data_IF_312894217515
#
_entry.id   IF_312894217515
#
_cell.length_a   1.000
_cell.length_b   1.000
_cell.length_c   1.000
_cell.angle_alpha   90.00
_cell.angle_beta   90.00
_cell.angle_gamma   90.00
#
_symmetry.space_group_name_H-M   'P 1'
#
loop_
_entity.id
_entity.type
_entity.pdbx_description
1 polymer ?
#
# COMPACT_ATOMS: atom_id res chain seq x y z
N UNK A 1 2.02 -13.17 -27.15
CA UNK A 1 1.04 -13.29 -26.27
C UNK A 1 1.03 -14.59 -25.44
N UNK A 2 1.26 -14.74 -24.20
CA UNK A 2 0.52 -15.93 -23.23
C UNK A 2 -0.63 -15.66 -23.31
N UNK A 3 -1.22 -17.38 -23.71
CA UNK A 3 -2.64 -18.06 -23.79
C UNK A 3 -2.79 -18.67 -22.48
N UNK A 4 -3.00 -17.83 -21.84
CA UNK A 4 -3.26 -17.95 -20.06
C UNK A 4 -4.63 -17.19 -19.91
N UNK A 5 -5.38 -18.66 -19.24
CA UNK A 5 -6.63 -18.40 -19.14
C UNK A 5 -7.31 -17.59 -17.82
N UNK A 6 -6.56 -17.58 -17.01
CA UNK A 6 -6.87 -16.92 -15.95
C UNK A 6 -7.02 -14.92 -16.04
N UNK A 7 -7.40 -14.37 -15.99
CA UNK A 7 -7.59 -13.20 -16.56
C UNK A 7 -7.81 -12.15 -15.06
N UNK A 8 -8.08 -12.95 -14.16
CA UNK A 8 -8.22 -11.77 -13.00
C UNK A 8 -7.60 -11.06 -11.81
N UNK A 9 -7.08 -10.21 -12.62
CA UNK A 9 -6.06 -8.92 -12.27
C UNK A 9 -6.29 -8.32 -10.97
N UNK A 10 -7.63 -8.00 -11.28
CA UNK A 10 -8.34 -6.56 -10.37
C UNK A 10 -10.15 -7.09 -10.20
N UNK A 11 -10.45 -6.90 -9.27
CA UNK A 11 -12.22 -6.92 -8.76
C UNK A 11 -12.43 -5.48 -8.40
N UNK A 12 -13.43 -5.39 -7.99
CA UNK A 12 -14.71 -3.96 -8.27
C UNK A 12 -13.47 -3.04 -6.84
N UNK A 13 -12.59 -2.89 -7.24
CA UNK A 13 -11.87 -2.06 -5.85
C UNK A 13 -12.32 -0.73 -5.78
N UNK A 14 -13.05 -0.14 -6.29
CA UNK A 14 -13.67 1.07 -6.88
C UNK A 14 -15.24 1.17 -5.89
N UNK A 15 -15.65 0.24 -5.29
CA UNK A 15 -16.81 0.21 -4.27
C UNK A 15 -16.43 -0.12 -3.03
N UNK A 16 -15.04 -0.46 -3.22
CA UNK A 16 -14.70 -1.05 -1.89
C UNK A 16 -14.97 -0.10 -0.48
N UNK A 17 -15.75 -0.55 0.27
CA UNK A 17 -16.20 0.42 1.91
C UNK A 17 -15.16 -0.12 3.01
N UNK A 18 -14.09 -0.81 2.74
CA UNK A 18 -13.00 -1.10 3.69
C UNK A 18 -11.55 -1.15 3.35
N UNK A 19 -10.43 -0.31 3.65
CA UNK A 19 -9.23 -0.75 3.32
C UNK A 19 -9.07 -2.10 3.02
N UNK A 20 -9.74 -2.84 4.19
CA UNK A 20 -8.69 -3.94 3.98
C UNK A 20 -9.74 -4.56 2.31
N UNK A 21 -10.83 -4.35 2.53
CA UNK A 21 -11.48 -4.87 1.11
C UNK A 21 -10.63 -3.98 -0.30
N UNK A 22 -10.32 -3.15 -0.47
CA UNK A 22 -9.60 -2.01 -1.20
C UNK A 22 -7.81 -3.20 -1.56
N UNK A 23 -7.65 -3.14 -0.05
CA UNK A 23 -6.07 -3.98 -0.74
C UNK A 23 -6.25 -5.40 -1.53
N UNK A 24 -7.60 -6.17 -1.18
CA UNK A 24 -7.84 -7.47 -2.01
C UNK A 24 -7.71 -7.85 -3.09
N UNK A 25 -8.76 -6.49 -3.84
CA UNK A 25 -9.59 -6.16 -5.21
C UNK A 25 -8.45 -5.03 -5.92
N UNK A 26 -7.77 -4.55 -5.38
CA UNK A 26 -6.94 -3.63 -6.27
C UNK A 26 -5.96 -4.35 -7.38
N UNK A 27 -4.73 -5.15 -6.59
CA UNK A 27 -3.94 -6.17 -7.54
C UNK A 27 -4.03 -7.75 -6.92
N UNK A 28 -4.67 -7.82 -7.33
CA UNK A 28 -5.24 -9.44 -6.75
C UNK A 28 -3.76 -10.43 -7.02
N UNK A 29 -3.15 -10.51 -8.36
CA UNK A 29 -1.48 -11.13 -7.99
C UNK A 29 -0.89 -10.97 -6.87
N UNK A 30 -0.39 -9.82 -6.96
CA UNK A 30 0.72 -9.42 -5.78
C UNK A 30 -0.42 -9.68 -4.69
N UNK A 31 -1.56 -9.47 -4.07
CA UNK A 31 -2.05 -9.31 -2.85
C UNK A 31 -2.19 -11.20 -2.27
N UNK A 32 -2.09 -11.99 -3.27
CA UNK A 32 -2.46 -13.55 -3.32
C UNK A 32 -0.58 -14.29 -2.97
N UNK A 33 0.12 -13.38 -3.37
CA UNK A 33 1.56 -13.45 -3.23
C UNK A 33 1.43 -13.24 -2.02
N UNK A 34 1.54 -12.55 -1.42
CA UNK A 34 1.71 -11.27 -0.05
C UNK A 34 0.92 -12.47 0.67
N UNK A 35 -0.02 -12.53 0.52
CA UNK A 35 -1.54 -13.75 1.34
C UNK A 35 -0.53 -14.84 1.45
N UNK A 36 -0.07 -15.77 0.45
CA UNK A 36 0.58 -17.09 -0.02
C UNK A 36 1.76 -17.38 1.13
N UNK A 37 2.70 -16.10 0.98
CA UNK A 37 3.72 -16.84 1.16
C UNK A 37 4.37 -16.26 2.39
N UNK A 38 3.47 -14.70 2.56
CA UNK A 38 4.28 -14.15 4.28
C UNK A 38 2.73 -14.13 4.95
N UNK A 39 1.83 -13.67 4.57
CA UNK A 39 0.95 -13.46 5.35
C UNK A 39 0.79 -15.08 6.40
N UNK A 40 0.21 -15.94 5.43
CA UNK A 40 -0.17 -17.61 5.84
C UNK A 40 1.41 -17.95 6.89
N UNK A 41 2.55 -18.09 6.07
CA UNK A 41 3.60 -18.48 6.88
C UNK A 41 4.00 -17.79 8.30
N UNK A 42 3.60 -16.36 8.03
CA UNK A 42 4.09 -15.53 9.27
C UNK A 42 2.91 -16.18 9.95
N UNK A 43 1.26 -16.45 10.20
CA UNK A 43 0.30 -16.63 10.82
C UNK A 43 0.75 -18.10 11.69
N UNK A 44 0.90 -19.13 10.63
CA UNK A 44 1.62 -20.41 11.14
C UNK A 44 2.81 -20.51 12.02
N UNK A 45 3.62 -19.50 12.12
CA UNK A 45 4.91 -19.49 12.99
C UNK A 45 4.41 -18.82 14.45
N UNK A 46 3.69 -17.96 14.12
CA UNK A 46 3.50 -17.05 15.37
C UNK A 46 1.96 -17.51 15.63
N UNK A 47 1.45 -18.36 15.37
CA UNK A 47 -0.12 -18.71 15.78
C UNK A 47 -1.30 -17.78 15.98
N UNK A 48 -2.30 -18.16 15.79
CA UNK A 48 -3.57 -17.25 15.80
C UNK A 48 -3.68 -16.41 16.92
N UNK A 49 -3.05 -16.09 17.59
CA UNK A 49 -3.51 -15.03 18.17
C UNK A 49 -3.00 -14.17 18.37
N UNK A 50 -1.47 -13.80 16.86
CA UNK A 50 -0.74 -12.50 16.52
C UNK A 50 -1.21 -11.96 15.21
N UNK A 51 -2.39 -12.71 15.04
CA UNK A 51 -3.15 -12.03 13.55
C UNK A 51 -2.91 -10.71 13.34
N UNK A 52 -3.28 -10.13 13.66
CA UNK A 52 -3.09 -8.55 13.67
C UNK A 52 -1.44 -8.18 13.05
N UNK A 53 -0.27 -9.14 13.82
CA UNK A 53 1.29 -8.85 13.70
C UNK A 53 1.60 -9.30 12.40
N UNK A 54 0.89 -10.25 11.69
CA UNK A 54 0.78 -10.59 10.52
C UNK A 54 0.42 -9.96 9.36
N UNK A 55 -0.44 -8.99 9.79
CA UNK A 55 -1.34 -8.22 8.58
C UNK A 55 0.19 -7.04 8.69
N UNK A 56 0.37 -6.56 9.86
CA UNK A 56 1.58 -5.10 10.17
C UNK A 56 2.50 -5.49 9.00
N UNK A 57 3.19 -7.09 9.55
CA UNK A 57 4.34 -7.47 9.05
C UNK A 57 4.19 -7.39 7.09
N UNK A 58 2.82 -7.87 6.54
CA UNK A 58 2.63 -7.90 4.98
C UNK A 58 2.75 -6.15 4.55
N UNK A 59 2.00 -5.28 5.37
CA UNK A 59 2.02 -3.87 4.46
C UNK A 59 3.53 -3.23 5.13
N UNK A 60 4.33 -3.47 6.64
CA UNK A 60 5.47 -3.10 5.79
C UNK A 60 6.35 -3.28 5.31
N UNK A 61 6.52 -5.13 4.76
CA UNK A 61 7.13 -5.28 3.62
C UNK A 61 6.67 -4.40 2.22
N UNK A 62 5.59 -4.48 2.57
CA UNK A 62 5.21 -3.95 0.95
C UNK A 62 5.99 -3.11 0.81
N UNK A 63 5.56 -1.80 1.98
CA UNK A 63 5.97 -0.55 2.21
C UNK A 63 7.40 -0.19 1.93
N UNK A 64 8.16 -1.15 2.05
CA UNK A 64 9.81 -1.31 2.13
C UNK A 64 10.39 -1.73 0.62
N UNK A 65 9.53 -2.65 0.24
CA UNK A 65 9.48 -2.87 -1.35
C UNK A 65 9.30 -1.70 -2.26
N UNK A 66 8.42 -1.22 -2.05
CA UNK A 66 7.75 -0.19 -3.09
C UNK A 66 8.34 1.21 -3.00
N UNK A 67 8.94 1.36 -1.81
CA UNK A 67 10.44 2.64 -1.26
C UNK A 67 11.57 2.56 -2.03
N UNK A 68 11.87 0.81 -2.08
CA UNK A 68 13.05 0.17 -2.36
C UNK A 68 13.24 0.68 -4.15
N UNK A 69 12.01 0.29 -4.42
CA UNK A 69 11.57 0.38 -6.05
C UNK A 69 12.00 2.18 -6.47
N UNK A 70 11.56 3.20 -5.62
CA UNK A 70 11.36 4.63 -6.16
C UNK A 70 12.79 4.63 -5.46
N UNK A 71 13.54 4.37 -4.67
CA UNK A 71 14.67 4.68 -4.19
C UNK A 71 15.77 4.49 -5.25
N UNK A 72 15.58 3.09 -6.02
CA UNK A 72 16.28 2.70 -7.33
C UNK A 72 16.43 3.97 -8.29
N UNK A 73 14.98 3.69 -8.82
CA UNK A 73 14.31 4.62 -9.75
C UNK A 73 15.24 6.52 -9.64
N UNK A 74 15.30 6.89 -8.25
CA UNK A 74 15.12 8.12 -8.18
C UNK A 74 17.13 8.39 -8.08
N UNK A 75 17.77 7.35 -7.54
CA UNK A 75 19.08 7.25 -7.41
C UNK A 75 18.96 8.05 -5.86
N UNK A 76 17.80 8.25 -5.23
CA UNK A 76 18.08 9.06 -3.78
C UNK A 76 17.06 8.06 -3.07
N UNK A 77 16.73 8.09 -1.84
CA UNK A 77 16.32 7.90 -0.41
C UNK A 77 15.74 9.47 0.08
N UNK A 78 14.04 8.89 -0.18
CA UNK A 78 12.96 9.62 0.33
C UNK A 78 11.89 8.87 0.69
N UNK A 79 11.91 8.54 2.19
CA UNK A 79 10.73 7.78 2.39
C UNK A 79 9.17 8.32 2.81
N UNK A 80 8.55 9.52 1.84
CA UNK A 80 7.32 9.77 1.90
C UNK A 80 6.85 8.60 1.64
N UNK A 81 6.88 7.64 0.76
CA UNK A 81 5.65 6.81 0.32
C UNK A 81 5.73 5.48 1.34
N UNK A 82 6.97 5.30 2.19
CA UNK A 82 7.04 4.36 3.16
C UNK A 82 6.40 4.77 4.22
N UNK A 83 6.31 6.22 4.91
CA UNK A 83 5.55 7.01 6.08
C UNK A 83 3.73 6.63 5.76
N UNK A 84 3.43 7.17 4.54
CA UNK A 84 2.00 7.58 4.10
C UNK A 84 1.33 5.90 4.30
N UNK A 85 2.22 5.08 4.10
CA UNK A 85 1.84 3.45 3.96
C UNK A 85 1.86 2.83 5.58
N UNK A 86 2.71 3.65 6.53
CA UNK A 86 2.73 3.46 7.49
C UNK A 86 1.13 4.10 8.46
N UNK A 87 1.05 5.60 8.35
CA UNK A 87 0.07 6.01 8.81
C UNK A 87 -1.01 5.79 8.14
N UNK A 88 -1.40 5.64 7.03
CA UNK A 88 -3.08 4.90 6.05
C UNK A 88 -3.28 3.15 6.88
N UNK A 89 -1.93 2.32 6.78
CA UNK A 89 -2.18 1.13 6.85
C UNK A 89 -2.03 1.02 8.15
N UNK A 90 -1.83 1.65 9.57
CA UNK A 90 -1.79 1.69 10.81
C UNK A 90 -3.06 2.16 11.24
N UNK A 91 -3.65 3.28 10.87
CA UNK A 91 -4.89 3.57 10.92
C UNK A 91 -5.95 3.40 10.97
N UNK A 92 -6.03 2.48 9.54
CA UNK A 92 -7.19 2.12 8.75
C UNK A 92 -7.40 0.60 9.71
N UNK A 93 -6.31 0.01 9.96
CA UNK A 93 -6.72 -1.30 10.67
C UNK A 93 -7.10 -1.11 11.91
N UNK A 94 -6.74 0.06 12.93
CA UNK A 94 -7.19 0.69 13.93
C UNK A 94 -8.83 0.91 14.33
N UNK A 95 -9.15 2.00 13.54
CA UNK A 95 -9.83 2.83 13.49
C UNK A 95 -11.41 2.34 12.93
N UNK A 96 -11.27 1.25 11.53
CA UNK A 96 -12.01 0.97 11.16
C UNK A 96 -13.04 -0.39 11.75
N UNK A 97 -14.19 0.01 12.45
CA UNK A 97 -14.61 -1.16 12.66
C UNK A 97 -15.37 -2.13 10.80
N UNK A 98 -15.14 -3.29 10.93
CA UNK A 98 -15.61 -4.47 10.59
C UNK A 98 -17.12 -4.20 9.78
N UNK A 99 -17.93 -3.61 10.66
CA UNK A 99 -19.19 -4.01 10.59
C UNK A 99 -20.51 -2.59 9.92
N UNK A 100 -19.52 -1.53 9.58
CA UNK A 100 -20.81 0.24 8.86
C UNK A 100 -19.86 -0.06 7.63
N UNK A 101 -20.41 -0.74 6.54
CA UNK A 101 -20.39 -0.69 5.05
C UNK A 101 -21.45 0.20 4.59
N UNK A 102 -21.19 1.72 5.20
CA UNK A 102 -21.79 2.77 4.48
C UNK A 102 -21.12 3.51 3.45
N UNK A 103 -21.90 4.04 2.39
CA UNK A 103 -21.20 4.84 1.37
C UNK A 103 -20.03 5.97 1.41
N UNK A 104 -20.31 6.72 3.31
CA UNK A 104 -19.41 7.46 3.84
C UNK A 104 -17.99 7.03 3.36
N UNK A 105 -17.69 5.69 3.97
CA UNK A 105 -16.53 5.29 3.86
C UNK A 105 -15.74 5.04 2.33
N UNK A 106 -16.95 4.65 1.14
CA UNK A 106 -15.96 4.63 0.11
C UNK A 106 -15.83 6.28 -0.26
N UNK A 107 -16.57 7.43 0.28
CA UNK A 107 -16.10 8.59 -0.42
C UNK A 107 -14.86 8.56 0.49
N UNK A 108 -14.85 8.47 1.80
CA UNK A 108 -13.50 8.85 2.93
C UNK A 108 -12.14 7.67 2.23
N UNK A 109 -12.33 6.77 1.50
CA UNK A 109 -11.26 5.54 0.82
C UNK A 109 -10.78 6.49 -0.51
N UNK A 110 -11.59 7.31 -1.40
CA UNK A 110 -11.66 8.09 -2.07
C UNK A 110 -11.04 9.36 -2.09
N UNK A 111 -11.35 10.34 -1.05
CA UNK A 111 -10.75 11.44 -0.54
C UNK A 111 -9.02 10.77 -0.08
N UNK A 112 -8.82 10.09 0.65
CA UNK A 112 -7.44 9.49 1.04
C UNK A 112 -6.60 8.93 -0.34
N UNK A 113 -7.25 8.17 -1.64
CA UNK A 113 -5.93 7.92 -2.39
C UNK A 113 -5.79 9.24 -3.31
N UNK A 114 -6.93 10.25 -3.15
CA UNK A 114 -6.56 11.34 -3.82
C UNK A 114 -5.78 12.36 -3.19
N UNK A 115 -6.12 12.34 -2.06
CA UNK A 115 -4.36 12.85 -1.24
C UNK A 115 -3.38 12.96 -1.43
N UNK A 116 -3.50 11.54 -0.79
CA UNK A 116 -2.15 10.62 -0.94
C UNK A 116 -1.63 10.56 -2.40
N UNK A 117 -1.58 10.33 -2.69
CA UNK A 117 -1.74 10.33 -4.66
C UNK A 117 -1.02 11.78 -4.78
N UNK A 118 -1.91 12.33 -4.66
CA UNK A 118 -1.46 14.16 -4.74
C UNK A 118 -0.41 14.52 -3.74
N UNK A 119 -0.03 14.35 -2.67
CA UNK A 119 1.25 14.41 -1.28
C UNK A 119 2.06 13.65 -2.40
N UNK A 120 2.39 12.35 -2.82
CA UNK A 120 3.50 11.62 -3.48
C UNK A 120 4.21 12.56 -4.56
N UNK A 121 2.75 12.57 -5.57
CA UNK A 121 3.10 13.27 -6.73
C UNK A 121 4.19 14.59 -6.68
N UNK A 122 3.20 15.23 -5.52
CA UNK A 122 4.02 16.80 -5.83
C UNK A 122 5.57 16.74 -4.79
N UNK A 123 5.78 16.05 -3.43
CA UNK A 123 6.59 15.58 -2.85
C UNK A 123 8.02 15.23 -3.57
N UNK A 124 7.31 14.17 -4.26
CA UNK A 124 8.41 13.40 -5.31
C UNK A 124 9.02 14.50 -6.15
N UNK A 125 8.33 15.19 -6.62
CA UNK A 125 8.43 16.32 -7.87
C UNK A 125 9.36 17.44 -7.47
N UNK A 126 9.00 18.10 -6.54
CA UNK A 126 9.26 18.92 -5.59
C UNK A 126 10.85 18.61 -5.24
N UNK A 127 11.23 16.70 -4.61
CA UNK A 127 12.44 16.94 -4.79
C UNK A 127 13.34 16.29 -5.71
N UNK A 128 12.76 15.84 -6.37
CA UNK A 128 13.49 15.81 -8.08
C UNK A 128 14.32 16.84 -8.37
N UNK A 129 13.25 18.10 -8.78
CA UNK A 129 13.51 19.20 -9.67
C UNK A 129 14.99 20.15 -8.18
N UNK A 130 14.40 20.13 -7.13
CA UNK A 130 15.60 20.82 -6.23
C UNK A 130 16.72 20.22 -6.31
N UNK A 131 16.94 18.56 -6.46
CA UNK A 131 18.37 18.44 -6.18
C UNK A 131 18.54 18.21 -7.66
N UNK A 132 17.97 19.03 -8.81
CA UNK A 132 18.90 19.68 -9.82
C UNK A 132 18.97 20.39 -10.36
N UNK A 133 17.91 21.64 -9.50
CA UNK A 133 18.38 22.88 -9.88
C UNK A 133 19.67 23.47 -8.64
N UNK A 134 19.67 22.74 -7.61
CA UNK A 134 20.37 22.96 -6.59
C UNK A 134 21.30 21.92 -5.91
N UNK A 135 22.47 21.59 -7.06
CA UNK A 135 23.77 20.32 -6.87
C UNK A 135 24.21 20.74 -5.82
N UNK A 136 24.14 19.93 -4.85
CA UNK A 136 25.10 20.28 -3.65
C UNK A 136 26.17 20.19 -4.14
N UNK A 137 27.36 21.30 -3.71
CA UNK A 137 28.31 21.90 -3.64
C UNK A 137 28.96 20.97 -2.20
N UNK A 138 29.90 19.93 -3.63
CA UNK A 138 30.66 18.72 -2.98
C UNK A 138 31.96 19.27 -2.79
#
# INVERSE_FOLDING_TARGET
MLRFADREFYSDWWTATSWSSYYRTWNIVVHDWLYTYIYRDCHTLFGVKYRLVSKYTVIFLSACVHEYILALAFGYFYPILFLQFAVLGFISMLILPRRTQSKAFNIFIWTSLFVGLGMQMCLYSIEWYARQNCPRVV
#
